data_IF_188114415919
#
_entry.id   IF_188114415919
#
_cell.length_a   1.000
_cell.length_b   1.000
_cell.length_c   1.000
_cell.angle_alpha   90.00
_cell.angle_beta   90.00
_cell.angle_gamma   90.00
#
_symmetry.space_group_name_H-M   'P 1'
#
loop_
_entity.id
_entity.type
_entity.pdbx_description
1 polymer ?
#
# COMPACT_ATOMS: atom_id res chain seq x y z
N UNK A 1 6.42 23.30 -6.43
CA UNK A 1 6.34 21.54 -6.91
C UNK A 1 4.82 21.45 -6.99
N UNK A 2 4.56 20.94 -7.63
CA UNK A 2 2.74 20.58 -8.01
C UNK A 2 2.99 18.88 -8.14
N UNK A 3 1.97 17.89 -7.35
CA UNK A 3 1.94 16.85 -7.95
C UNK A 3 0.76 16.76 -9.02
N UNK A 4 1.04 16.23 -10.11
CA UNK A 4 0.42 15.87 -11.07
C UNK A 4 -0.12 14.65 -11.57
N UNK A 5 0.42 13.68 -11.25
CA UNK A 5 -0.09 12.02 -10.81
C UNK A 5 -0.66 11.56 -9.81
N UNK A 6 -1.51 11.07 -9.27
CA UNK A 6 -1.50 9.40 -8.34
C UNK A 6 -1.54 8.35 -8.86
N UNK A 7 -1.16 7.32 -8.27
CA UNK A 7 -0.81 6.14 -9.19
C UNK A 7 -1.48 5.30 -7.78
N UNK A 8 -2.80 5.01 -7.99
CA UNK A 8 -3.08 3.96 -6.57
C UNK A 8 -3.29 2.80 -6.66
N UNK A 9 -2.70 1.77 -6.00
CA UNK A 9 -2.53 0.23 -6.22
C UNK A 9 -3.39 -0.28 -5.28
N UNK A 10 -5.22 -0.53 -5.33
CA UNK A 10 -4.85 -1.69 -3.88
C UNK A 10 -4.99 -2.97 -4.22
N UNK A 11 -4.55 -3.27 -3.17
CA UNK A 11 -4.06 -5.06 -3.20
C UNK A 11 -4.67 -5.44 -1.98
N UNK A 12 -5.05 -7.22 -1.95
CA UNK A 12 -5.08 -7.74 -0.61
C UNK A 12 -4.15 -8.62 -1.15
N UNK A 13 -3.44 -9.21 -0.05
CA UNK A 13 -2.26 -10.55 -0.02
C UNK A 13 -2.12 -10.54 -1.82
N UNK A 14 -1.38 -9.73 -2.37
CA UNK A 14 -1.15 -9.76 -3.70
C UNK A 14 0.62 -9.48 -4.10
N UNK A 15 1.14 -9.62 -2.61
CA UNK A 15 2.68 -9.62 -2.29
C UNK A 15 3.31 -9.82 -3.46
N UNK A 16 3.29 -11.07 -4.79
CA UNK A 16 3.83 -11.20 -6.07
C UNK A 16 3.44 -10.28 -6.70
N UNK A 17 2.59 -9.61 -7.25
CA UNK A 17 2.24 -8.92 -8.50
C UNK A 17 3.15 -7.62 -7.81
N UNK A 18 2.91 -7.26 -5.97
CA UNK A 18 3.76 -5.96 -6.46
C UNK A 18 4.98 -5.93 -5.91
N UNK A 19 6.12 -7.56 -6.20
CA UNK A 19 7.26 -6.89 -6.28
C UNK A 19 7.42 -6.76 -8.15
N UNK A 20 6.48 -7.22 -8.66
CA UNK A 20 6.90 -7.25 -10.27
C UNK A 20 6.21 -5.72 -10.48
N UNK A 21 4.99 -4.95 -9.99
CA UNK A 21 4.86 -3.93 -10.67
C UNK A 21 5.85 -2.57 -10.14
N UNK A 22 6.03 -2.97 -8.70
CA UNK A 22 6.96 -1.74 -7.94
C UNK A 22 8.20 -1.19 -8.96
N UNK A 23 9.26 -2.19 -9.33
CA UNK A 23 10.09 -1.71 -9.60
C UNK A 23 10.47 -0.54 -11.06
N UNK A 24 9.03 -1.05 -12.34
CA UNK A 24 8.70 -0.13 -13.07
C UNK A 24 8.53 1.36 -12.90
N UNK A 25 7.53 1.21 -12.11
CA UNK A 25 6.70 2.35 -11.41
C UNK A 25 7.63 3.43 -10.70
N UNK A 26 8.52 2.56 -10.09
CA UNK A 26 9.56 3.58 -9.06
C UNK A 26 10.65 4.08 -9.87
N UNK A 27 10.56 3.35 -11.53
CA UNK A 27 12.01 3.77 -12.44
C UNK A 27 11.28 4.88 -13.62
N UNK A 28 10.31 5.24 -13.46
CA UNK A 28 9.67 5.71 -14.51
C UNK A 28 10.53 7.08 -14.90
N UNK A 29 11.02 7.85 -16.40
CA UNK A 29 11.11 8.92 -16.80
C UNK A 29 10.48 9.98 -16.46
N UNK A 30 9.64 9.98 -15.74
CA UNK A 30 8.63 10.95 -15.02
C UNK A 30 8.77 11.91 -13.92
N UNK A 31 8.63 12.91 -13.97
CA UNK A 31 9.68 14.11 -12.56
C UNK A 31 9.36 13.50 -11.39
N UNK A 32 10.14 12.91 -10.32
CA UNK A 32 10.02 11.90 -9.47
C UNK A 32 8.96 12.83 -8.26
N UNK A 33 9.37 14.04 -8.95
CA UNK A 33 8.43 15.58 -7.63
C UNK A 33 7.03 15.31 -8.07
N UNK A 34 6.86 15.06 -8.93
CA UNK A 34 5.11 14.93 -9.47
C UNK A 34 4.36 13.93 -9.72
N UNK A 35 5.05 12.77 -9.33
CA UNK A 35 4.16 11.97 -9.36
C UNK A 35 4.18 10.92 -7.49
N UNK A 36 3.00 10.75 -7.05
CA UNK A 36 3.08 9.59 -6.23
C UNK A 36 2.62 8.10 -6.34
N UNK A 37 3.17 7.25 -5.49
CA UNK A 37 2.73 5.65 -5.42
C UNK A 37 2.12 5.55 -4.13
N UNK A 38 0.73 5.38 -4.46
CA UNK A 38 -0.25 4.96 -3.10
C UNK A 38 -0.85 3.78 -2.98
N UNK A 39 -0.21 2.89 -2.02
CA UNK A 39 -0.40 1.35 -2.21
C UNK A 39 -1.60 1.03 -1.40
N UNK A 40 -2.64 0.76 -1.14
CA UNK A 40 -3.98 0.72 -0.65
C UNK A 40 -4.22 -0.92 -0.18
N UNK A 41 -4.07 -1.61 0.78
CA UNK A 41 -4.02 -2.84 1.40
C UNK A 41 -5.39 -2.85 2.41
N UNK A 42 -6.54 -3.74 1.84
CA UNK A 42 -7.45 -4.08 2.52
C UNK A 42 -7.60 -5.40 3.37
N UNK A 43 -6.27 -4.77 4.21
CA UNK A 43 -6.21 -6.15 5.38
C UNK A 43 -5.58 -7.49 5.08
N UNK A 44 -4.33 -7.31 4.05
CA UNK A 44 -3.54 -8.52 3.83
C UNK A 44 -2.79 -9.48 5.61
N UNK A 45 -3.02 -10.68 5.11
CA UNK A 45 -2.07 -10.96 6.17
C UNK A 45 -1.23 -11.40 6.26
N UNK A 46 0.10 -11.79 4.96
CA UNK A 46 1.08 -11.61 4.18
C UNK A 46 2.32 -10.84 4.43
N UNK A 47 3.14 -10.75 3.55
CA UNK A 47 4.21 -9.67 3.24
C UNK A 47 4.08 -8.41 2.75
N UNK A 48 2.49 -8.30 1.92
CA UNK A 48 2.59 -7.26 1.26
C UNK A 48 2.95 -5.90 1.86
N UNK A 49 2.79 -5.48 3.38
CA UNK A 49 3.51 -4.50 3.48
C UNK A 49 4.99 -4.08 3.61
N UNK A 50 5.49 -5.49 4.12
CA UNK A 50 7.21 -5.53 4.04
C UNK A 50 7.86 -5.19 2.49
N UNK A 51 6.79 -5.80 1.72
CA UNK A 51 7.51 -5.45 -0.14
C UNK A 51 7.35 -4.24 -0.18
N UNK A 52 6.36 -3.23 0.31
CA UNK A 52 5.75 -1.68 -0.11
C UNK A 52 7.07 -1.24 0.68
N UNK A 53 7.57 -1.47 2.02
CA UNK A 53 8.18 -0.60 2.80
C UNK A 53 10.11 -1.03 2.58
N UNK A 54 10.26 -2.03 1.85
CA UNK A 54 11.54 -2.17 0.78
C UNK A 54 11.21 -1.41 -0.07
N UNK A 55 10.59 -1.25 -0.90
CA UNK A 55 10.71 -0.67 -2.28
C UNK A 55 10.91 0.95 -1.76
N UNK A 56 9.88 1.30 -0.71
CA UNK A 56 10.16 2.60 -0.37
C UNK A 56 11.43 3.33 0.55
N UNK A 57 12.23 2.36 1.03
CA UNK A 57 13.56 2.29 1.51
C UNK A 57 14.48 2.64 0.32
N UNK A 58 14.02 2.00 -1.05
CA UNK A 58 15.00 1.29 -2.02
C UNK A 58 14.82 2.99 -3.15
N UNK A 59 13.44 3.51 -2.73
CA UNK A 59 13.42 5.20 -3.72
C UNK A 59 12.84 5.66 -3.04
N UNK A 60 13.20 7.00 -3.08
CA UNK A 60 12.81 8.40 -2.48
C UNK A 60 11.38 8.82 -2.81
N UNK A 61 10.92 8.80 -0.99
CA UNK A 61 10.04 9.61 -0.80
C UNK A 61 8.48 9.47 -1.38
N UNK A 62 8.63 9.22 -2.74
CA UNK A 62 7.23 9.09 -3.61
C UNK A 62 6.54 8.17 -3.43
N UNK A 63 6.69 7.41 -2.47
CA UNK A 63 5.81 5.97 -1.84
C UNK A 63 5.12 5.52 -1.06
N UNK A 64 3.70 5.46 -0.86
CA UNK A 64 3.04 5.51 0.71
C UNK A 64 2.68 4.05 1.09
N UNK A 65 2.30 3.34 1.77
CA UNK A 65 1.57 2.70 1.98
C UNK A 65 0.46 2.93 2.99
N UNK A 66 -0.72 2.53 3.14
CA UNK A 66 -2.00 3.04 3.47
C UNK A 66 -2.71 1.06 4.05
N UNK A 67 -3.14 0.77 5.02
CA UNK A 67 -3.94 -0.42 5.25
C UNK A 67 -4.96 0.73 5.74
N UNK A 68 -6.19 -0.70 5.44
CA UNK A 68 -7.56 -0.43 6.09
C UNK A 68 -7.29 -0.51 7.65
N UNK A 69 -7.86 0.44 8.11
CA UNK A 69 -7.94 0.27 9.96
C UNK A 69 -9.19 -0.47 9.88
N UNK A 70 -9.00 -1.97 10.14
CA UNK A 70 -10.13 -2.57 11.03
C UNK A 70 -10.64 -1.96 12.45
N UNK A 71 -11.90 -1.08 11.77
CA UNK A 71 -12.91 -0.62 13.46
C UNK A 71 -13.90 -1.72 13.23
N UNK A 72 -12.60 -2.78 14.60
CA UNK A 72 -14.22 -3.82 14.95
C UNK A 72 -15.13 -3.11 15.41
N UNK A 73 -16.48 -3.12 14.93
CA UNK A 73 -18.06 -2.89 14.74
C UNK A 73 -18.11 -2.91 16.41
N UNK A 74 -18.25 -2.59 17.57
CA UNK A 74 -17.96 -2.67 19.07
C UNK A 74 -19.47 -3.77 19.09
N UNK A 75 -20.30 -3.49 18.33
CA UNK A 75 -21.56 -4.93 18.40
C UNK A 75 -21.50 -6.14 18.24
N UNK A 76 -20.23 -7.04 18.15
CA UNK A 76 -20.53 -7.87 18.36
C UNK A 76 -20.74 -8.57 20.02
N UNK A 77 -21.82 -8.69 20.04
CA UNK A 77 -22.66 -9.32 21.37
C UNK A 77 -22.04 -10.78 21.11
N UNK A 78 -20.91 -10.44 22.03
CA UNK A 78 -20.93 -12.37 22.38
C UNK A 78 -22.14 -12.95 23.13
N UNK A 79 -22.23 -13.70 22.86
CA UNK A 79 -23.28 -14.54 23.20
C UNK A 79 -22.53 -15.00 25.02
N UNK A 80 -23.00 -14.77 26.18
CA UNK A 80 -23.02 -14.78 27.35
C UNK A 80 -23.03 -16.71 27.27
N UNK A 81 -21.86 -17.42 26.98
CA UNK A 81 -22.22 -18.46 27.29
C UNK A 81 -21.78 -18.73 29.16
N UNK A 82 -22.84 -19.47 29.23
CA UNK A 82 -23.16 -19.60 30.66
C UNK A 82 -22.48 -21.29 30.56
#
# INVERSE_FOLDING_TARGET
>A
MMLNVSIIIPTRNRAKDLKVALPPLLNQDYPILEYEIIVVDDGSTGNTREITERAALLNKNNIRYIVKQIRFSKNLHLPSLL
#
